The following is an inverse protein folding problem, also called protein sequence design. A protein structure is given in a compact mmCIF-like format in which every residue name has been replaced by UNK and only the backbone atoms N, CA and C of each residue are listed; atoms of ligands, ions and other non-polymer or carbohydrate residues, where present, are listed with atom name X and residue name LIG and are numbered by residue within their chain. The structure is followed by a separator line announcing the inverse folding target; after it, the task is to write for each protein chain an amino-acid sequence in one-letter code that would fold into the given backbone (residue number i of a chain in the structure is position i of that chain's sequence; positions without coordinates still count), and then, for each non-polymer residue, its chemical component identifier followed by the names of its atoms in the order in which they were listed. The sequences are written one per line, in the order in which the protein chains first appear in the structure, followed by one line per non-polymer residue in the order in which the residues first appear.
data_IF_308027251015
#
_entry.id   IF_308027251015
#
_cell.length_a   1.000
_cell.length_b   1.000
_cell.length_c   1.000
_cell.angle_alpha   90.00
_cell.angle_beta   90.00
_cell.angle_gamma   90.00
#
_symmetry.space_group_name_H-M   'P 1'
#
loop_
_entity.id
_entity.type
_entity.pdbx_description
1 polymer ?
#
# COMPACT_ATOMS: atom_id res chain seq x y z
N UNK A 1 -4.88 14.40 11.51
CA UNK A 1 -5.09 13.71 10.12
C UNK A 1 -5.96 12.68 10.10
N UNK A 2 -6.16 12.36 9.21
CA UNK A 2 -7.07 10.48 9.84
C UNK A 2 -6.00 9.68 9.00
N UNK A 3 -5.56 8.87 9.93
CA UNK A 3 -4.84 7.87 9.07
C UNK A 3 -5.83 7.17 8.40
N UNK A 4 -5.44 6.43 6.95
CA UNK A 4 -6.13 5.61 5.67
C UNK A 4 -5.34 4.27 6.20
N UNK A 5 -6.51 3.21 6.52
CA UNK A 5 -5.75 1.92 6.75
C UNK A 5 -6.47 0.88 5.93
N UNK A 6 -5.70 0.30 4.73
CA UNK A 6 -5.82 -0.80 4.09
C UNK A 6 -5.63 -2.35 4.85
N UNK A 7 -6.78 -2.94 4.78
CA UNK A 7 -6.36 -4.29 5.13
C UNK A 7 -6.63 -5.23 3.82
N UNK A 8 -5.06 -5.70 3.62
CA UNK A 8 -4.91 -6.60 2.58
C UNK A 8 -5.19 -8.74 2.64
N UNK A 9 -5.56 -8.78 4.02
CA UNK A 9 -6.36 -9.81 3.73
C UNK A 9 -5.44 -10.67 4.99
N UNK A 10 -5.73 -12.06 5.43
CA UNK A 10 -5.04 -13.13 5.70
C UNK A 10 -3.35 -12.59 5.81
N UNK A 11 -2.39 -12.84 6.89
CA UNK A 11 -0.96 -12.77 6.65
C UNK A 11 -0.89 -14.03 5.32
N UNK A 12 -1.37 -15.19 5.94
CA UNK A 12 -0.90 -16.36 4.91
C UNK A 12 -1.15 -16.32 3.65
N UNK A 13 -2.28 -15.26 2.87
CA UNK A 13 -2.74 -15.45 2.04
C UNK A 13 -2.60 -14.07 1.47
N UNK A 14 -1.57 -13.46 2.09
CA UNK A 14 -1.06 -12.43 1.04
C UNK A 14 -0.20 -12.60 0.33
N UNK A 15 0.53 -12.71 -1.09
CA UNK A 15 1.37 -12.73 -1.83
C UNK A 15 2.19 -11.66 -1.77
N UNK A 16 3.72 -12.00 -1.09
CA UNK A 16 4.58 -11.26 -0.60
C UNK A 16 5.24 -10.66 -1.74
N UNK A 17 5.51 -11.45 -3.21
CA UNK A 17 5.65 -10.90 -4.71
C UNK A 17 5.12 -9.78 -4.99
N UNK A 18 3.40 -10.05 -4.83
CA UNK A 18 2.57 -9.19 -5.01
C UNK A 18 2.75 -8.07 -4.33
N UNK A 19 3.13 -7.85 -3.05
CA UNK A 19 3.07 -6.50 -2.04
C UNK A 19 3.81 -6.00 -2.51
N UNK A 20 5.28 -6.60 -2.46
CA UNK A 20 6.72 -5.54 -2.87
C UNK A 20 6.45 -5.19 -4.38
N UNK A 21 6.16 -5.65 -5.26
CA UNK A 21 5.67 -5.46 -6.94
C UNK A 21 5.23 -3.82 -6.56
N UNK A 22 3.78 -3.97 -5.63
CA UNK A 22 3.05 -2.87 -5.72
C UNK A 22 3.80 -1.87 -4.59
N UNK A 23 4.90 -1.62 -3.63
CA UNK A 23 5.39 -1.39 -2.80
C UNK A 23 6.61 -0.27 -4.19
N UNK A 24 6.95 -0.88 -4.94
CA UNK A 24 7.43 -0.21 -5.76
C UNK A 24 7.49 0.04 -7.03
N UNK A 25 5.50 -0.06 -7.33
CA UNK A 25 5.01 0.51 -8.29
C UNK A 25 4.59 1.73 -7.46
N UNK A 26 4.09 1.74 -6.47
CA UNK A 26 4.34 2.89 -5.56
C UNK A 26 4.80 4.25 -5.53
N UNK A 27 5.89 3.92 -5.11
CA UNK A 27 7.20 4.90 -4.93
C UNK A 27 7.69 5.04 -6.70
N UNK A 28 8.05 4.54 -7.59
CA UNK A 28 7.86 4.71 -8.82
C UNK A 28 7.00 5.79 -9.70
N UNK A 29 5.62 5.40 -9.38
CA UNK A 29 4.33 6.56 -9.70
C UNK A 29 4.81 8.00 -9.04
N UNK A 30 5.14 7.80 -7.60
CA UNK A 30 5.55 9.39 -6.87
C UNK A 30 6.46 9.53 -7.32
N UNK A 31 7.53 9.43 -7.89
CA UNK A 31 9.13 9.93 -8.43
C UNK A 31 9.07 10.48 -10.07
N UNK A 32 7.85 9.80 -10.56
CA UNK A 32 6.95 10.56 -12.11
C UNK A 32 6.70 11.44 -11.43
N UNK A 33 5.57 11.52 -10.88
CA UNK A 33 5.07 12.79 -10.58
C UNK A 33 5.85 14.18 -9.75
N UNK A 34 6.90 13.94 -9.03
CA UNK A 34 8.02 14.90 -9.07
C UNK A 34 8.40 15.14 -10.23
N UNK A 35 8.64 14.39 -10.84
CA UNK A 35 9.82 14.71 -12.34
C UNK A 35 8.94 15.64 -13.34
N UNK A 36 7.60 15.34 -13.01
CA UNK A 36 6.28 16.01 -13.78
C UNK A 36 5.62 17.46 -13.28
N UNK A 37 6.82 17.71 -12.11
CA UNK A 37 6.46 19.22 -12.00
C UNK A 37 5.42 18.96 -10.39
N UNK A 38 5.53 18.09 -9.64
CA UNK A 38 4.86 17.97 -8.62
C UNK A 38 5.15 18.46 -7.26
N UNK A 39 4.91 19.29 -6.94
CA UNK A 39 5.64 20.04 -5.62
C UNK A 39 6.17 19.07 -4.30
N UNK A 40 5.35 17.78 -4.52
CA UNK A 40 5.45 17.43 -2.95
C UNK A 40 6.87 16.14 -3.31
N UNK A 41 7.43 16.47 -2.44
CA UNK A 41 8.99 15.90 -2.03
C UNK A 41 9.13 14.52 -1.38
N UNK A 42 8.06 14.99 -0.51
CA UNK A 42 8.32 13.60 0.61
C UNK A 42 7.89 12.31 -0.09
N UNK A 43 8.98 11.58 0.42
CA UNK A 43 8.47 9.69 -0.25
C UNK A 43 7.04 9.40 0.56
N UNK A 44 6.33 8.73 -0.24
CA UNK A 44 4.66 8.04 0.45
C UNK A 44 5.45 7.27 1.54
N UNK A 45 4.33 7.79 2.85
CA UNK A 45 4.82 7.43 4.05
C UNK A 45 3.82 6.43 4.45
N UNK A 46 4.26 5.42 4.38
CA UNK A 46 3.73 4.20 5.16
C UNK A 46 4.13 3.12 5.91
N UNK A 47 3.22 2.41 6.88
CA UNK A 47 3.22 1.84 7.73
C UNK A 47 2.48 0.15 7.77
N UNK A 48 3.46 -0.28 7.54
CA UNK A 48 3.04 -1.93 7.74
C UNK A 48 2.96 -2.44 8.94
N UNK A 49 1.54 -2.99 9.23
CA UNK A 49 1.41 -3.48 10.42
C UNK A 49 0.73 -4.84 10.38
N UNK A 50 1.07 -5.79 11.40
CA UNK A 50 -0.29 -7.13 11.48
C UNK A 50 -0.99 -7.25 12.61
N UNK A 51 -2.19 -7.34 12.48
CA UNK A 51 -3.10 -7.23 13.59
C UNK A 51 -3.90 -7.93 13.48
N UNK A 52 -4.28 -8.84 14.80
CA UNK A 52 -5.11 -9.58 14.59
C UNK A 52 -6.95 -9.18 14.47
N UNK A 53 -7.77 -10.14 13.61
CA UNK A 53 -9.08 -10.02 14.11
C UNK A 53 -9.83 -10.39 15.33
N UNK A 54 -11.32 -10.06 15.29
CA UNK A 54 -11.90 -10.48 16.37
C UNK A 54 -11.63 -12.16 16.70
N UNK A 55 -11.76 -13.19 15.57
CA UNK A 55 -11.34 -14.50 15.27
C UNK A 55 -9.84 -14.85 15.90
N UNK A 56 -8.96 -14.00 16.18
CA UNK A 56 -7.70 -13.98 16.90
C UNK A 56 -6.74 -14.41 15.40
N UNK A 57 -7.11 -13.80 13.74
CA UNK A 57 -6.66 -14.53 13.16
C UNK A 57 -5.47 -13.23 12.80
N UNK A 58 -4.25 -13.47 12.24
CA UNK A 58 -3.39 -12.34 11.99
C UNK A 58 -3.62 -11.84 10.72
N UNK A 59 -4.06 -10.40 10.38
CA UNK A 59 -4.38 -9.97 8.99
C UNK A 59 -3.03 -8.77 8.46
N UNK A 60 -2.30 -8.33 7.07
CA UNK A 60 -2.23 -7.75 6.91
C UNK A 60 -2.49 -6.51 6.83
N UNK A 61 -1.86 -5.10 6.93
CA UNK A 61 -2.60 -3.64 7.03
C UNK A 61 -1.40 -3.08 6.99
N UNK A 62 -1.85 -1.52 5.79
CA UNK A 62 -0.75 -0.57 5.08
C UNK A 62 -1.65 0.41 5.66
N UNK A 63 -1.11 1.11 6.51
CA UNK A 63 -1.69 2.51 6.90
C UNK A 63 -0.98 3.90 6.40
N UNK A 64 -1.48 4.18 5.50
CA UNK A 64 -1.16 5.68 4.98
C UNK A 64 -1.69 7.12 5.66
N UNK A 65 -0.49 7.85 5.44
CA UNK A 65 -0.99 9.41 5.63
C UNK A 65 -1.99 10.26 5.26
N UNK A 66 -1.95 9.98 3.40
CA UNK A 66 -2.56 10.68 2.31
C UNK A 66 -3.59 9.84 1.21
N UNK A 67 -5.21 10.33 1.17
CA UNK A 67 -5.85 9.60 0.30
C UNK A 67 -5.38 8.94 -0.72
N UNK A 68 -4.57 9.69 -1.55
CA UNK A 68 -4.13 9.34 -2.56
C UNK A 68 -2.88 8.80 -2.77
N UNK A 69 -2.12 8.12 -1.92
CA UNK A 69 -1.08 7.45 -2.08
C UNK A 69 -1.63 6.17 -1.66
N UNK A 70 -3.05 6.22 -0.63
CA UNK A 70 -3.76 5.16 -0.52
C UNK A 70 -4.48 4.27 -1.63
N UNK A 71 -4.63 5.20 -2.09
CA UNK A 71 -5.42 5.06 -3.59
C UNK A 71 -4.76 4.21 -4.75
N UNK A 72 -3.46 4.90 -5.02
CA UNK A 72 -2.62 4.54 -5.74
C UNK A 72 -2.20 3.11 -5.56
N UNK A 73 -1.83 2.86 -3.74
CA UNK A 73 -1.03 1.47 -3.55
C UNK A 73 -2.67 0.02 -3.62
N UNK A 74 -3.74 0.97 -3.62
CA UNK A 74 -4.79 -0.20 -3.80
C UNK A 74 -5.06 -0.70 -5.40
N UNK A 75 -4.67 0.25 -6.16
CA UNK A 75 -4.92 -0.37 -7.70
C UNK A 75 -3.67 -1.03 -7.94
N UNK A 76 -2.58 -0.31 -7.51
CA UNK A 76 -1.42 -1.14 -7.58
C UNK A 76 -1.46 -2.93 -7.57
N UNK A 77 -1.59 -2.85 -5.84
CA UNK A 77 -1.85 -4.02 -5.38
C UNK A 77 -3.07 -5.07 -5.99
N UNK A 78 -4.30 -4.36 -6.37
CA UNK A 78 -5.60 -5.22 -7.12
C UNK A 78 -4.98 -6.00 -8.55
N UNK A 79 -4.02 -5.14 -9.39
CA UNK A 79 -3.37 -5.38 -10.42
C UNK A 79 -2.72 -6.35 -10.07
N UNK A 80 -1.61 -6.62 -9.40
CA UNK A 80 -0.47 -7.47 -9.18
C UNK A 80 -1.27 -8.76 -8.21
N UNK A 81 -2.19 -8.44 -7.79
CA UNK A 81 -3.25 -9.74 -7.37
C UNK A 81 -3.76 -10.52 -8.32
N UNK A 82 -4.33 -9.98 -9.00
CA UNK A 82 -4.77 -10.27 -10.38
C UNK A 82 -3.71 -10.98 -11.71
N UNK A 83 -2.76 -10.55 -11.36
CA UNK A 83 -1.49 -10.72 -12.77
C UNK A 83 -1.14 -11.83 -11.94
N UNK A 84 -1.31 -12.85 -11.42
CA UNK A 84 -0.47 -13.87 -10.54
C UNK A 84 -1.77 -15.07 -10.82
#
# INVERSE_FOLDING_TARGET
MKEIILDLGPVNAVDHTAFEQAIERLAAWHEERIQQGWQERDAPDLMIKTVADAAGELRKAVIFQKQEWASAFLGFWENAAQAS
#
